data_IF_126150932725
#
_entry.id   IF_126150932725
#
_cell.length_a   1.000
_cell.length_b   1.000
_cell.length_c   1.000
_cell.angle_alpha   90.00
_cell.angle_beta   90.00
_cell.angle_gamma   90.00
#
_symmetry.space_group_name_H-M   'P 1'
#
loop_
_entity.id
_entity.type
_entity.pdbx_description
1 polymer ?
#
# COMPACT_ATOMS: atom_id res chain seq x y z
N UNK A 1 -35.06 -21.68 -0.61
CA UNK A 1 -35.29 -21.10 -1.64
C UNK A 1 -33.59 -21.09 -1.88
N UNK A 2 -33.13 -21.75 -2.94
CA UNK A 2 -31.98 -21.11 -3.51
C UNK A 2 -31.28 -20.31 -4.85
N UNK A 3 -30.76 -20.13 -4.47
CA UNK A 3 -29.93 -19.19 -5.62
C UNK A 3 -28.51 -19.88 -5.87
N UNK A 4 -28.23 -19.36 -6.75
CA UNK A 4 -26.62 -20.16 -7.42
C UNK A 4 -25.56 -18.86 -6.83
N UNK A 5 -24.46 -19.00 -6.83
CA UNK A 5 -23.59 -17.95 -5.93
C UNK A 5 -22.80 -17.41 -7.13
N UNK A 6 -22.81 -17.64 -8.30
CA UNK A 6 -22.04 -17.13 -9.54
C UNK A 6 -22.58 -16.20 -9.84
N UNK A 7 -23.92 -16.51 -9.97
CA UNK A 7 -24.74 -15.92 -10.89
C UNK A 7 -26.16 -15.17 -10.50
N UNK A 8 -26.79 -15.28 -9.13
CA UNK A 8 -27.78 -14.92 -8.49
C UNK A 8 -28.58 -15.25 -8.65
N UNK A 9 -28.97 -16.75 -9.67
CA UNK A 9 -29.79 -17.12 -10.46
C UNK A 9 -30.63 -18.30 -9.33
N UNK A 10 -32.01 -18.06 -9.20
CA UNK A 10 -32.69 -19.44 -8.68
C UNK A 10 -32.18 -20.30 -9.39
N UNK A 11 -32.07 -21.65 -8.25
CA UNK A 11 -31.49 -22.53 -8.66
C UNK A 11 -32.79 -23.57 -9.84
N UNK A 12 -32.78 -23.62 -10.68
CA UNK A 12 -33.98 -24.43 -11.79
C UNK A 12 -33.67 -25.80 -11.27
N UNK A 13 -32.70 -26.41 -11.59
CA UNK A 13 -32.46 -27.58 -11.25
C UNK A 13 -31.02 -28.08 -10.13
N UNK A 14 -31.41 -29.14 -9.32
CA UNK A 14 -30.73 -29.16 -8.26
C UNK A 14 -29.32 -30.60 -8.66
N UNK A 15 -28.30 -30.06 -7.81
CA UNK A 15 -27.52 -31.17 -8.20
C UNK A 15 -28.12 -32.14 -7.95
N UNK A 16 -28.41 -32.90 -7.12
CA UNK A 16 -28.90 -34.02 -6.88
C UNK A 16 -30.26 -34.81 -8.22
N UNK A 17 -30.76 -33.76 -8.57
CA UNK A 17 -31.86 -33.92 -9.93
C UNK A 17 -31.49 -33.86 -11.30
N UNK A 18 -30.31 -33.33 -11.30
CA UNK A 18 -29.44 -33.63 -12.52
C UNK A 18 -28.65 -35.24 -12.55
N UNK A 19 -28.29 -35.56 -11.17
CA UNK A 19 -27.56 -36.61 -11.06
C UNK A 19 -28.61 -38.06 -10.82
N UNK A 20 -29.59 -37.84 -10.82
CA UNK A 20 -31.13 -38.66 -10.51
C UNK A 20 -31.87 -38.88 -11.82
N UNK A 21 -32.08 -38.13 -12.38
CA UNK A 21 -32.70 -37.64 -13.73
C UNK A 21 -31.90 -37.92 -15.26
N UNK A 22 -31.10 -37.18 -15.02
CA UNK A 22 -29.77 -36.92 -16.42
C UNK A 22 -28.44 -37.97 -16.32
N UNK A 23 -28.31 -38.38 -15.19
CA UNK A 23 -27.04 -39.04 -14.97
C UNK A 23 -25.71 -38.50 -14.73
N UNK A 24 -25.92 -37.04 -14.57
CA UNK A 24 -25.29 -36.35 -14.49
C UNK A 24 -24.37 -35.71 -13.73
N UNK A 25 -22.97 -35.95 -13.43
CA UNK A 25 -22.26 -35.63 -12.09
C UNK A 25 -22.24 -33.61 -12.09
N UNK A 26 -22.65 -33.46 -10.78
CA UNK A 26 -22.48 -31.89 -10.84
C UNK A 26 -21.36 -31.63 -9.33
N UNK A 27 -20.41 -30.71 -9.38
CA UNK A 27 -18.89 -31.39 -8.02
C UNK A 27 -18.60 -29.44 -7.88
N UNK A 28 -18.95 -29.59 -6.56
CA UNK A 28 -18.35 -28.52 -6.05
C UNK A 28 -19.44 -27.02 -6.63
N UNK A 29 -20.75 -27.06 -6.92
CA UNK A 29 -21.24 -26.03 -6.92
C UNK A 29 -21.38 -24.72 -5.86
N UNK A 30 -21.62 -24.23 -5.62
CA UNK A 30 -21.76 -23.55 -4.34
C UNK A 30 -23.64 -22.75 -5.05
N UNK A 31 -24.40 -22.80 -3.46
CA UNK A 31 -25.47 -22.86 -3.59
C UNK A 31 -25.70 -21.63 -2.55
N UNK A 32 -26.56 -20.62 -2.67
CA UNK A 32 -26.83 -19.95 -1.06
C UNK A 32 -27.87 -20.28 -1.46
N UNK A 33 -28.76 -20.72 0.38
CA UNK A 33 -29.69 -20.80 0.64
C UNK A 33 -30.29 -19.89 1.82
N UNK A 34 -31.29 -20.09 1.95
CA UNK A 34 -32.31 -19.66 3.29
C UNK A 34 -33.08 -20.83 3.80
N UNK A 35 -32.41 -21.37 4.61
CA UNK A 35 -33.02 -22.22 5.60
C UNK A 35 -34.04 -22.10 6.42
N UNK A 36 -34.92 -22.69 6.99
CA UNK A 36 -35.97 -22.79 7.43
C UNK A 36 -36.42 -22.11 8.72
N UNK A 37 -34.86 -21.26 9.65
CA UNK A 37 -34.92 -21.09 10.71
C UNK A 37 -34.21 -19.07 10.20
N UNK A 38 -34.58 -19.12 8.70
CA UNK A 38 -34.59 -17.75 8.31
C UNK A 38 -32.56 -17.59 8.74
N UNK A 39 -32.20 -17.80 8.55
CA UNK A 39 -30.34 -18.24 8.08
C UNK A 39 -30.13 -18.08 6.48
N UNK A 40 -29.26 -17.47 6.50
CA UNK A 40 -28.48 -17.42 5.34
C UNK A 40 -27.13 -18.52 4.99
N UNK A 41 -27.83 -19.27 4.24
CA UNK A 41 -26.01 -20.37 4.03
C UNK A 41 -25.38 -20.36 2.96
N UNK A 42 -24.44 -20.81 2.75
CA UNK A 42 -23.69 -21.17 1.72
C UNK A 42 -23.40 -22.95 1.04
N UNK A 43 -23.80 -23.48 0.98
CA UNK A 43 -24.14 -24.89 0.38
C UNK A 43 -22.80 -25.48 -0.82
N UNK A 44 -21.90 -26.00 0.14
CA UNK A 44 -20.92 -26.60 -1.52
C UNK A 44 -21.78 -28.19 -1.41
N UNK A 45 -22.33 -27.79 -3.09
CA UNK A 45 -23.03 -29.19 -3.33
C UNK A 45 -22.89 -29.92 -4.40
N UNK A 46 -22.39 -31.22 -4.44
CA UNK A 46 -21.83 -31.97 -5.34
C UNK A 46 -22.94 -33.46 -5.04
N UNK A 47 -22.87 -33.49 -6.68
CA UNK A 47 -23.93 -34.91 -6.85
C UNK A 47 -23.43 -36.05 -8.03
N UNK A 48 -23.19 -36.83 -7.84
CA UNK A 48 -22.92 -38.11 -8.95
C UNK A 48 -23.90 -39.31 -8.90
N UNK A 49 -24.75 -39.65 -10.11
CA UNK A 49 -25.38 -41.28 -10.22
C UNK A 49 -24.57 -42.22 -9.42
N UNK A 50 -25.84 -42.87 -9.11
CA UNK A 50 -25.40 -44.25 -8.76
C UNK A 50 -25.52 -45.36 -10.29
N UNK A 51 -24.56 -46.28 -10.64
CA UNK A 51 -25.03 -46.90 -11.86
C UNK A 51 -25.37 -48.18 -11.28
N UNK A 52 -26.31 -49.39 -11.76
CA UNK A 52 -26.09 -50.65 -11.56
C UNK A 52 -25.07 -50.81 -12.84
N UNK A 53 -24.94 -52.80 -13.02
CA UNK A 53 -24.33 -53.28 -14.19
C UNK A 53 -24.68 -52.98 -15.28
N UNK A 54 -26.24 -52.36 -15.65
CA UNK A 54 -26.77 -52.55 -16.96
C UNK A 54 -26.81 -51.01 -17.08
N UNK A 55 -25.88 -50.09 -16.28
CA UNK A 55 -25.52 -48.92 -16.61
C UNK A 55 -26.86 -48.15 -16.14
N UNK A 56 -28.48 -48.19 -15.85
CA UNK A 56 -29.11 -47.64 -15.01
C UNK A 56 -28.97 -47.01 -13.77
N UNK A 57 -29.42 -45.43 -13.56
CA UNK A 57 -29.42 -45.10 -12.83
C UNK A 57 -30.12 -45.71 -11.88
N UNK A 58 -29.76 -45.95 -10.43
CA UNK A 58 -30.22 -46.34 -9.29
C UNK A 58 -30.39 -45.91 -8.05
N UNK A 59 -29.63 -44.53 -8.13
CA UNK A 59 -29.46 -43.83 -7.09
C UNK A 59 -28.43 -42.54 -7.25
N UNK A 60 -28.10 -41.87 -6.26
CA UNK A 60 -26.81 -40.54 -6.47
C UNK A 60 -26.25 -40.32 -4.74
N UNK A 61 -25.31 -40.36 -5.03
CA UNK A 61 -24.46 -39.76 -4.01
C UNK A 61 -24.32 -38.25 -4.04
N UNK A 62 -25.31 -37.35 -2.51
CA UNK A 62 -24.92 -36.07 -2.67
C UNK A 62 -24.19 -35.67 -1.28
N UNK A 63 -23.38 -34.94 -1.44
CA UNK A 63 -22.68 -34.15 -0.48
C UNK A 63 -22.81 -32.73 -0.42
N UNK A 64 -23.65 -32.60 1.07
CA UNK A 64 -23.85 -31.34 1.18
C UNK A 64 -23.35 -30.32 2.13
N UNK A 65 -22.24 -29.79 1.85
CA UNK A 65 -21.77 -29.05 3.27
C UNK A 65 -21.38 -27.53 3.02
N UNK A 66 -21.61 -27.25 4.63
CA UNK A 66 -22.39 -25.49 5.07
C UNK A 66 -20.31 -24.68 4.72
N UNK A 67 -20.53 -24.13 4.10
CA UNK A 67 -18.91 -23.80 3.37
C UNK A 67 -19.43 -22.30 4.26
N UNK A 68 -20.07 -21.97 4.78
CA UNK A 68 -20.63 -20.40 5.45
C UNK A 68 -19.63 -19.40 5.83
N UNK A 69 -19.47 -19.90 6.42
CA UNK A 69 -18.38 -19.35 7.49
C UNK A 69 -16.64 -19.27 6.98
N UNK A 70 -16.53 -20.44 6.62
CA UNK A 70 -15.42 -20.40 5.71
C UNK A 70 -15.17 -19.46 3.97
N UNK A 71 -16.21 -19.10 3.54
CA UNK A 71 -16.48 -18.22 2.24
C UNK A 71 -16.29 -17.00 3.04
N UNK A 72 -17.38 -16.50 3.86
CA UNK A 72 -17.45 -15.44 4.93
C UNK A 72 -15.82 -15.07 5.06
N UNK A 73 -15.42 -15.75 5.76
CA UNK A 73 -14.08 -15.30 6.12
C UNK A 73 -13.10 -15.05 5.27
N UNK A 74 -13.13 -15.81 3.88
CA UNK A 74 -12.30 -15.03 2.79
C UNK A 74 -12.68 -14.13 2.24
N UNK A 75 -13.66 -14.07 2.24
CA UNK A 75 -14.52 -12.39 1.43
C UNK A 75 -13.92 -11.67 1.78
N UNK A 76 -13.70 -11.66 3.57
CA UNK A 76 -13.91 -10.23 4.76
C UNK A 76 -11.96 -10.09 4.33
N UNK A 77 -11.43 -11.19 4.18
CA UNK A 77 -9.78 -10.97 4.30
C UNK A 77 -10.09 -10.77 2.85
N UNK A 78 -9.88 -11.01 1.77
CA UNK A 78 -9.96 -10.35 0.49
C UNK A 78 -10.16 -8.60 0.23
N UNK A 79 -11.46 -8.39 0.94
CA UNK A 79 -11.99 -7.36 1.48
C UNK A 79 -11.41 -6.21 2.14
N UNK A 80 -10.31 -6.85 3.25
CA UNK A 80 -9.28 -6.03 3.97
C UNK A 80 -8.53 -6.36 3.16
N UNK A 81 -7.72 -6.66 2.30
CA UNK A 81 -6.21 -6.82 1.53
C UNK A 81 -6.66 -5.93 0.48
N UNK A 82 -7.58 -5.75 -0.28
CA UNK A 82 -8.30 -4.72 -1.09
C UNK A 82 -8.00 -3.45 -0.55
N UNK A 83 -8.26 -3.37 0.23
CA UNK A 83 -8.59 -1.91 0.85
C UNK A 83 -7.77 -1.63 1.42
N UNK A 84 -6.54 -2.24 2.15
CA UNK A 84 -5.33 -1.91 2.63
C UNK A 84 -4.08 -1.64 1.56
N UNK A 85 -4.58 -2.27 0.44
CA UNK A 85 -4.12 -2.20 -1.07
C UNK A 85 -4.12 -0.87 -1.66
N UNK A 86 -5.32 -0.28 -1.79
CA UNK A 86 -6.52 0.98 -2.30
C UNK A 86 -5.57 2.30 -1.87
N UNK A 87 -5.44 2.00 -0.02
CA UNK A 87 -5.24 2.77 0.85
C UNK A 87 -3.80 3.28 0.97
N UNK A 88 -3.24 2.41 0.80
CA UNK A 88 -1.44 2.24 0.74
C UNK A 88 -1.00 3.43 -0.90
N UNK A 89 -1.59 2.91 -1.78
CA UNK A 89 -1.84 3.43 -3.01
C UNK A 89 -2.03 5.32 -2.94
N UNK A 90 -3.31 5.50 -2.14
CA UNK A 90 -3.96 6.85 -2.04
C UNK A 90 -2.58 7.65 -1.15
N UNK A 91 -2.04 7.04 0.10
CA UNK A 91 -1.16 7.75 0.26
C UNK A 91 0.42 7.56 0.39
N UNK A 92 0.52 7.66 -1.37
CA UNK A 92 2.11 7.33 -1.77
C UNK A 92 2.91 6.47 -0.70
N UNK A 93 2.20 5.63 0.29
CA UNK A 93 3.15 4.59 1.32
C UNK A 93 2.72 3.20 0.77
N UNK A 94 4.24 2.82 0.42
CA UNK A 94 4.81 1.49 0.53
C UNK A 94 4.97 0.72 1.48
N UNK A 95 4.92 -0.06 1.91
CA UNK A 95 5.47 -1.49 2.82
C UNK A 95 6.21 -2.23 2.23
N UNK A 96 7.13 -2.62 2.90
CA UNK A 96 8.20 -3.82 2.59
C UNK A 96 8.75 -4.63 4.00
N UNK A 97 8.87 -5.69 3.82
CA UNK A 97 9.51 -6.56 5.16
C UNK A 97 10.48 -7.31 4.43
N UNK A 98 11.98 -7.20 5.76
CA UNK A 98 12.83 -8.44 5.36
C UNK A 98 12.79 -9.29 5.88
N UNK A 99 13.23 -10.37 5.77
CA UNK A 99 13.80 -11.63 6.47
C UNK A 99 14.95 -11.44 6.89
N UNK A 100 15.28 -11.52 8.02
CA UNK A 100 17.16 -11.36 8.47
C UNK A 100 17.42 -12.70 8.61
N UNK A 101 16.91 -13.74 8.65
CA UNK A 101 17.58 -15.00 8.52
C UNK A 101 17.58 -15.53 7.01
N UNK A 102 16.75 -15.23 6.54
CA UNK A 102 16.34 -15.82 4.88
C UNK A 102 17.80 -14.51 3.66
N UNK A 103 17.42 -13.33 3.88
CA UNK A 103 17.62 -12.09 3.26
C UNK A 103 16.88 -12.09 2.62
N UNK A 104 15.82 -12.69 2.18
CA UNK A 104 14.99 -12.62 1.58
C UNK A 104 13.74 -11.07 1.79
N UNK A 105 13.19 -10.10 0.64
CA UNK A 105 12.15 -8.69 0.56
C UNK A 105 11.39 -9.19 0.06
N UNK A 106 10.30 -8.95 0.84
CA UNK A 106 8.82 -8.96 0.58
C UNK A 106 8.57 -6.97 0.05
N UNK A 107 7.82 -6.63 -0.84
CA UNK A 107 7.76 -5.30 -1.10
C UNK A 107 6.53 -5.08 -1.65
N UNK A 108 5.67 -4.47 -1.22
CA UNK A 108 4.24 -4.17 -1.79
C UNK A 108 4.69 -3.54 -3.07
N UNK A 109 3.11 -3.39 -3.93
CA UNK A 109 3.28 -2.71 -5.44
C UNK A 109 3.83 -1.41 -5.16
N UNK A 110 2.98 -0.34 -4.05
CA UNK A 110 3.22 0.87 -4.01
C UNK A 110 4.65 1.24 -3.63
N UNK A 111 5.43 0.03 -2.69
CA UNK A 111 7.02 0.48 -2.78
C UNK A 111 7.77 -0.06 -3.61
N UNK A 112 7.34 -0.72 -4.78
CA UNK A 112 8.08 -1.04 -5.62
C UNK A 112 7.87 0.28 -6.67
N UNK A 113 6.46 0.66 -6.94
CA UNK A 113 6.73 1.92 -7.72
C UNK A 113 7.07 3.21 -7.18
N UNK A 114 7.09 3.93 -5.93
CA UNK A 114 7.26 4.77 -5.71
C UNK A 114 10.01 4.98 -5.79
N UNK A 115 9.77 3.69 -5.65
CA UNK A 115 11.25 3.12 -6.09
C UNK A 115 11.89 2.84 -7.23
N UNK A 116 10.96 2.47 -8.25
CA UNK A 116 11.57 2.15 -9.62
C UNK A 116 10.14 2.92 -10.66
N UNK A 117 9.00 3.44 -10.45
CA UNK A 117 8.21 3.83 -11.31
C UNK A 117 7.63 2.87 -11.75
N UNK A 118 7.42 2.41 -12.72
CA UNK A 118 6.82 1.68 -13.57
C UNK A 118 7.93 0.36 -14.09
N UNK A 119 9.14 0.22 -14.16
CA UNK A 119 10.18 -0.98 -13.89
C UNK A 119 9.66 -1.73 -13.06
N UNK A 120 9.15 -2.89 -13.67
CA UNK A 120 8.72 -4.23 -12.78
C UNK A 120 9.56 -4.76 -12.94
N UNK A 121 10.90 -5.01 -13.25
CA UNK A 121 11.97 -5.64 -13.78
C UNK A 121 12.45 -5.57 -12.35
N UNK A 122 12.63 -4.43 -11.56
CA UNK A 122 13.10 -4.39 -10.52
C UNK A 122 12.52 -4.82 -8.85
N UNK A 123 13.12 -4.45 -7.46
CA UNK A 123 12.66 -4.75 -6.14
C UNK A 123 12.34 -5.93 -5.95
N UNK A 124 13.11 -6.97 -6.92
CA UNK A 124 13.31 -8.59 -6.06
C UNK A 124 14.21 -8.96 -5.41
N UNK A 125 15.09 -8.12 -5.32
CA UNK A 125 16.42 -8.05 -4.60
C UNK A 125 16.82 -6.72 -3.32
N UNK A 126 16.89 -6.46 -2.06
CA UNK A 126 17.42 -5.85 -1.58
C UNK A 126 18.55 -4.56 -2.35
N UNK A 127 19.46 -4.73 -3.18
CA UNK A 127 20.67 -4.51 -3.97
C UNK A 127 19.86 -3.45 -4.81
N UNK A 128 18.40 -3.62 -5.49
CA UNK A 128 17.60 -2.67 -6.36
C UNK A 128 17.40 -1.55 -5.69
N UNK A 129 17.36 -1.60 -4.41
CA UNK A 129 16.59 -0.29 -3.64
C UNK A 129 17.36 -0.06 -3.42
N UNK A 130 19.06 -0.54 -3.09
CA UNK A 130 19.75 0.55 -2.43
C UNK A 130 21.03 0.68 -3.94
N UNK A 131 21.27 0.31 -5.21
CA UNK A 131 21.64 1.26 -6.01
C UNK A 131 20.37 2.56 -6.48
N UNK A 132 19.23 2.53 -6.32
CA UNK A 132 18.46 3.99 -6.33
C UNK A 132 18.69 5.14 -4.97
N UNK A 133 20.01 4.86 -4.35
CA UNK A 133 20.19 5.74 -2.75
C UNK A 133 20.80 6.71 -3.86
N UNK A 134 20.50 8.08 -3.09
CA UNK A 134 21.62 9.66 -3.82
C UNK A 134 22.32 9.27 -3.22
N UNK A 135 23.57 9.88 -4.14
CA UNK A 135 24.93 9.30 -3.57
C UNK A 135 25.73 9.99 -1.99
N UNK A 136 24.81 11.11 -1.28
CA UNK A 136 25.29 11.53 -0.29
C UNK A 136 24.00 10.89 0.62
N UNK A 137 23.36 10.28 0.36
CA UNK A 137 22.75 9.77 1.53
C UNK A 137 23.38 8.39 1.69
N UNK A 138 23.24 7.70 0.68
CA UNK A 138 24.05 6.06 0.31
C UNK A 138 24.89 5.88 1.60
N UNK A 139 25.79 6.16 2.11
CA UNK A 139 26.52 5.38 3.22
C UNK A 139 25.78 5.69 4.54
N UNK A 140 25.04 6.87 5.02
CA UNK A 140 24.22 6.58 6.02
C UNK A 140 23.08 5.80 5.99
N UNK A 141 22.47 5.45 4.76
CA UNK A 141 21.81 4.11 4.42
C UNK A 141 22.39 3.15 4.63
N UNK A 142 22.98 2.64 4.23
CA UNK A 142 23.86 1.65 3.70
C UNK A 142 24.28 1.29 5.52
N UNK A 143 24.57 1.81 6.64
CA UNK A 143 24.67 2.21 8.25
C UNK A 143 23.36 1.62 8.22
N UNK A 144 22.66 2.33 8.18
CA UNK A 144 21.00 1.96 8.81
C UNK A 144 20.86 1.01 8.29
N UNK A 145 21.10 0.10 7.24
CA UNK A 145 21.07 -1.08 6.94
C UNK A 145 21.39 -2.20 7.94
N UNK A 146 23.03 -1.85 7.90
CA UNK A 146 23.73 -2.80 9.29
C UNK A 146 22.98 -2.41 10.79
N UNK A 147 22.58 -1.20 10.87
CA UNK A 147 22.17 -1.38 11.97
C UNK A 147 20.64 -2.24 12.54
N UNK A 148 19.68 -2.41 11.59
CA UNK A 148 18.79 -3.01 11.46
C UNK A 148 19.25 -4.74 11.61
N UNK A 149 20.13 -4.84 10.47
CA UNK A 149 20.37 -6.16 11.06
C UNK A 149 21.01 -6.58 12.16
N UNK A 150 21.83 -5.89 12.89
CA UNK A 150 22.44 -6.08 14.03
C UNK A 150 21.17 -5.73 15.45
N UNK A 151 19.85 -5.49 14.99
CA UNK A 151 18.88 -5.43 15.75
C UNK A 151 18.53 -4.21 16.09
N UNK A 152 19.34 -3.26 15.86
CA UNK A 152 19.19 -1.82 17.11
C UNK A 152 18.24 -0.89 16.98
N UNK A 153 17.19 -0.93 15.56
CA UNK A 153 16.78 0.23 15.46
C UNK A 153 15.08 0.24 14.89
N UNK A 154 14.30 0.72 15.65
CA UNK A 154 12.75 1.34 14.98
C UNK A 154 13.13 3.23 14.62
N UNK A 155 12.70 3.33 14.06
CA UNK A 155 12.43 4.79 13.94
C UNK A 155 12.23 5.26 12.52
N UNK A 156 12.31 6.87 12.20
CA UNK A 156 12.08 7.15 10.89
C UNK A 156 13.61 7.71 10.30
N UNK A 157 13.20 7.75 9.10
CA UNK A 157 14.41 8.46 8.28
C UNK A 157 14.06 9.31 6.79
N UNK A 158 14.44 10.18 6.75
CA UNK A 158 14.19 11.25 5.42
C UNK A 158 15.34 11.17 4.66
N UNK A 159 15.28 11.09 3.43
CA UNK A 159 16.59 10.51 2.62
C UNK A 159 16.18 10.51 1.01
N UNK A 160 16.78 10.90 0.09
CA UNK A 160 16.94 10.56 -1.45
C UNK A 160 17.31 9.25 -1.76
N UNK A 161 16.24 9.46 -3.08
CA UNK A 161 16.25 8.19 -4.14
C UNK A 161 16.42 8.85 -5.45
N UNK A 162 17.27 8.06 -6.34
CA UNK A 162 17.23 8.55 -7.96
C UNK A 162 16.69 7.13 -8.42
N UNK A 163 15.55 7.86 -8.73
CA UNK A 163 14.73 6.50 -9.57
C UNK A 163 15.52 6.40 -11.47
N UNK A 164 15.25 5.17 -11.75
CA UNK A 164 16.21 4.62 -13.13
C UNK A 164 15.33 5.95 -14.49
N UNK A 165 14.45 6.63 -14.34
CA UNK A 165 14.03 8.00 -15.01
C UNK A 165 15.04 8.97 -14.68
N UNK A 166 15.77 8.54 -14.11
CA UNK A 166 16.88 10.12 -13.61
C UNK A 166 15.98 10.58 -12.51
N UNK A 167 15.10 10.60 -12.00
CA UNK A 167 14.10 11.65 -11.28
C UNK A 167 14.85 11.76 -10.02
N UNK A 168 14.67 12.68 -8.81
CA UNK A 168 14.86 12.80 -7.43
C UNK A 168 13.51 12.65 -6.74
N UNK A 169 13.84 11.77 -6.21
CA UNK A 169 12.56 11.49 -4.66
C UNK A 169 13.05 11.95 -3.68
N UNK A 170 12.29 12.26 -2.59
CA UNK A 170 12.57 12.59 -1.05
C UNK A 170 11.75 11.46 -0.24
N UNK A 171 12.03 10.72 0.41
CA UNK A 171 11.69 9.16 0.96
C UNK A 171 11.50 9.68 2.48
N UNK A 172 10.19 9.36 3.56
CA UNK A 172 10.18 9.16 4.70
C UNK A 172 10.19 7.47 4.73
N UNK A 173 11.04 6.88 5.48
CA UNK A 173 11.10 5.83 5.41
C UNK A 173 11.29 5.36 7.05
N UNK A 174 10.39 4.25 7.69
CA UNK A 174 9.90 3.93 8.82
C UNK A 174 9.91 2.53 9.05
N UNK A 175 10.71 2.28 9.97
CA UNK A 175 11.24 0.87 10.42
C UNK A 175 10.84 0.11 11.57
N UNK A 176 10.52 -1.34 11.95
CA UNK A 176 10.53 -1.87 12.97
C UNK A 176 11.28 -3.36 12.78
N UNK A 177 11.62 -3.64 13.50
CA UNK A 177 12.48 -4.84 13.98
C UNK A 177 12.09 -5.35 14.88
N UNK A 178 11.65 -7.04 14.32
CA UNK A 178 11.05 -8.09 15.12
C UNK A 178 12.15 -9.35 15.67
N UNK A 179 11.91 -9.25 17.13
CA UNK A 179 12.78 -9.81 17.47
C UNK A 179 12.00 -11.54 18.25
N UNK A 180 12.86 -12.89 18.27
CA UNK A 180 12.81 -14.03 19.08
C UNK A 180 12.12 -13.18 20.85
N UNK A 181 12.23 -14.50 21.13
CA UNK A 181 12.06 -14.34 22.84
C UNK A 181 13.97 -14.54 23.39
N UNK A 182 14.16 -15.16 22.92
CA UNK A 182 15.88 -15.12 23.16
C UNK A 182 16.94 -13.79 23.10
N UNK A 183 15.49 -12.65 22.13
CA UNK A 183 16.12 -11.31 21.98
C UNK A 183 16.93 -11.37 20.51
N UNK A 184 16.65 -12.35 19.17
CA UNK A 184 17.36 -12.55 18.14
C UNK A 184 16.34 -11.67 17.44
N UNK A 185 17.06 -10.84 16.16
CA UNK A 185 16.19 -10.21 15.22
C UNK A 185 16.31 -11.18 13.93
N UNK A 186 14.56 -11.21 13.92
CA UNK A 186 14.15 -12.03 12.71
C UNK A 186 13.75 -11.47 11.73
N UNK A 187 13.25 -10.42 11.52
CA UNK A 187 12.82 -9.73 10.56
C UNK A 187 12.40 -8.07 10.85
N UNK A 188 12.23 -7.22 9.85
CA UNK A 188 12.31 -5.89 9.63
C UNK A 188 11.37 -5.92 8.66
N UNK A 189 10.20 -4.74 9.39
CA UNK A 189 9.32 -4.51 8.30
C UNK A 189 9.11 -2.72 8.39
N UNK A 190 8.23 -2.04 7.34
CA UNK A 190 8.42 -0.78 7.09
C UNK A 190 7.95 -0.08 6.73
N UNK A 191 7.37 1.38 6.26
CA UNK A 191 6.69 1.95 5.09
C UNK A 191 7.85 2.98 4.62
N UNK A 192 7.60 3.26 3.48
CA UNK A 192 8.28 4.11 2.58
C UNK A 192 7.19 5.31 2.33
N UNK A 193 7.30 6.33 2.24
CA UNK A 193 6.74 7.35 1.87
C UNK A 193 7.17 8.27 0.90
N UNK A 194 6.53 8.48 -0.18
CA UNK A 194 7.31 9.89 -1.15
C UNK A 194 6.21 11.06 -0.41
N UNK A 195 7.42 11.93 -0.05
CA UNK A 195 7.46 12.87 0.42
C UNK A 195 7.67 14.10 0.07
N UNK A 196 8.15 13.89 -1.71
CA UNK A 196 8.82 15.16 -2.52
C UNK A 196 7.96 16.00 -2.76
N UNK A 197 6.43 15.98 -3.04
CA UNK A 197 5.85 17.01 -3.17
C UNK A 197 5.57 18.40 -1.83
N UNK A 198 5.72 17.51 -0.39
CA UNK A 198 6.10 18.13 0.30
C UNK A 198 7.35 19.11 0.86
N UNK A 199 8.05 18.27 0.37
CA UNK A 199 9.46 18.79 0.32
C UNK A 199 9.28 19.85 -0.81
N UNK A 200 9.08 20.53 -2.13
CA UNK A 200 9.08 21.01 -2.80
C UNK A 200 8.00 22.40 -2.04
N UNK A 201 7.08 22.06 -1.77
CA UNK A 201 6.00 23.09 -1.03
C UNK A 201 6.79 23.77 0.44
N UNK A 202 7.52 23.29 1.25
CA UNK A 202 8.72 23.75 2.16
C UNK A 202 9.74 24.35 1.55
N UNK A 203 10.27 24.26 0.52
CA UNK A 203 11.00 24.95 0.12
C UNK A 203 11.08 26.43 -0.68
N UNK A 204 9.19 26.18 -1.65
CA UNK A 204 9.05 27.53 -2.31
C UNK A 204 8.34 28.08 -1.11
N UNK A 205 8.07 27.44 0.13
CA UNK A 205 7.40 28.59 1.38
C UNK A 205 8.67 29.38 2.27
N UNK A 206 9.56 29.01 2.04
CA UNK A 206 11.00 29.27 2.42
C UNK A 206 11.55 30.46 1.90
N UNK A 207 11.84 30.10 0.60
CA UNK A 207 12.13 30.91 -0.65
C UNK A 207 11.12 32.08 -0.60
N UNK A 208 10.04 31.86 -0.68
CA UNK A 208 8.82 33.27 -0.21
C UNK A 208 9.43 33.99 0.91
N UNK A 209 9.14 33.55 2.07
CA UNK A 209 9.84 34.31 3.43
C UNK A 209 10.70 34.71 3.14
N UNK A 210 12.16 34.24 2.55
CA UNK A 210 12.83 35.02 2.20
C UNK A 210 13.07 36.21 1.55
N UNK A 211 12.63 35.83 0.32
CA UNK A 211 11.59 37.61 -0.51
C UNK A 211 11.02 38.20 0.46
N UNK A 212 10.01 37.76 1.26
CA UNK A 212 9.34 39.04 1.79
C UNK A 212 10.38 39.64 2.78
N UNK A 213 11.26 38.86 3.72
CA UNK A 213 12.17 39.30 4.34
C UNK A 213 13.01 40.35 3.47
N UNK A 214 13.68 40.53 2.51
CA UNK A 214 14.44 41.08 1.89
C UNK A 214 13.69 42.10 1.18
N UNK A 215 12.37 41.83 0.82
CA UNK A 215 11.27 43.28 0.45
C UNK A 215 11.29 44.12 1.54
N UNK A 216 10.59 44.14 3.19
CA UNK A 216 10.26 44.69 4.09
C UNK A 216 12.15 45.45 4.71
N UNK A 217 12.92 44.56 4.35
CA UNK A 217 14.36 45.41 4.63
C UNK A 217 14.35 46.81 3.54
N UNK A 218 14.14 46.45 2.39
CA UNK A 218 14.16 47.40 1.11
C UNK A 218 13.45 48.50 1.49
N UNK A 219 11.90 48.17 1.95
CA UNK A 219 11.26 49.55 1.83
C UNK A 219 11.08 50.22 3.58
N UNK A 220 12.22 49.61 4.51
CA UNK A 220 12.52 50.45 5.31
C UNK A 220 13.23 51.08 5.35
N UNK A 221 14.37 50.53 4.52
CA UNK A 221 15.61 51.84 4.01
C UNK A 221 15.13 52.72 3.17
N UNK A 222 14.19 52.49 2.02
CA UNK A 222 13.69 53.46 1.61
C UNK A 222 12.97 54.68 1.72
N UNK A 223 12.01 54.65 3.03
CA UNK A 223 11.04 55.21 3.98
C UNK A 223 12.45 55.92 4.89
N UNK A 224 13.44 55.65 5.41
CA UNK A 224 14.19 56.03 6.15
C UNK A 224 15.12 57.30 5.02
N UNK A 225 15.59 56.92 3.80
CA UNK A 225 16.29 57.28 2.84
C UNK A 225 15.38 58.58 2.17
N UNK A 226 13.85 58.45 2.07
CA UNK A 226 13.68 59.52 1.99
C UNK A 226 12.70 60.16 2.43
N UNK A 227 12.46 60.11 3.83
CA UNK A 227 12.79 61.15 5.29
C UNK A 227 13.36 62.05 5.51
N UNK A 228 15.10 62.02 5.33
CA UNK A 228 16.06 62.12 5.18
C UNK A 228 16.24 63.23 4.33
N UNK A 229 16.03 62.60 2.98
CA UNK A 229 16.33 63.38 1.51
C UNK A 229 15.11 64.60 1.81
N UNK A 230 13.84 64.79 2.21
CA UNK A 230 13.14 65.19 2.44
C UNK A 230 12.99 66.95 3.68
N UNK A 231 14.18 66.22 4.53
CA UNK A 231 14.05 66.83 5.85
C UNK A 231 15.68 68.13 5.52
N UNK A 232 16.71 67.50 4.40
CA UNK A 232 18.10 67.74 3.42
C UNK A 232 17.17 69.01 2.79
N UNK A 233 15.90 68.76 2.09
CA UNK A 233 15.25 69.75 1.26
C UNK A 233 14.96 70.72 1.72
N UNK A 234 14.17 70.63 2.89
CA UNK A 234 13.75 71.83 3.84
C UNK A 234 14.66 72.65 4.08
N UNK A 235 15.83 71.52 4.78
CA UNK A 235 16.83 73.07 5.09
C UNK A 235 17.34 73.79 4.18
N UNK A 236 17.71 73.15 3.30
CA UNK A 236 18.55 74.15 1.87
C UNK A 236 17.68 75.47 1.61
N UNK A 237 15.81 74.70 1.12
CA UNK A 237 15.11 75.96 1.05
C UNK A 237 14.98 77.24 2.59
N UNK A 238 15.44 76.50 3.28
CA UNK A 238 15.50 78.06 4.66
C UNK A 238 16.27 78.87 4.57
N UNK A 239 17.60 77.93 3.90
CA UNK A 239 19.38 78.97 3.92
C UNK A 239 19.22 79.68 2.78
N UNK A 240 18.15 78.96 1.59
CA UNK A 240 18.39 80.08 0.23
C UNK A 240 17.39 81.25 0.46
N UNK A 241 16.51 81.14 1.45
CA UNK A 241 15.61 82.00 1.01
C UNK A 241 15.73 83.21 2.10
#
# INVERSE_FOLDING_TARGET
MGTWRDSGRRVAEWPSESALSRGESRLNELIDIETLDGKHKTIRASAVPIRDHDQAIIGAVVVNEDVTERTRAEEALRKSEKLLTETEALGHTGSWEFDLISGDIFSTAENRRIFFGDDRSKGARVEDYVATYHPDDAERLLRRHADIRDGGMTGEIEFRILRPDGSLRWILGRVQTVREENGKPVRAYGTNTDITERKHAEEALREAEKQLRQAHKMEAIGRLAGGVAHDFNNLLSVILS
#
